data_IF_226939842825
#
_entry.id   IF_226939842825
#
_cell.length_a   1.000
_cell.length_b   1.000
_cell.length_c   1.000
_cell.angle_alpha   90.00
_cell.angle_beta   90.00
_cell.angle_gamma   90.00
#
_symmetry.space_group_name_H-M   'P 1'
#
loop_
_entity.id
_entity.type
_entity.pdbx_description
1 polymer ?
#
# COMPACT_ATOMS: atom_id res chain seq x y z
N UNK A 1 13.08 25.00 27.88
CA UNK A 1 12.15 24.78 28.99
C UNK A 1 10.81 23.96 27.72
N UNK A 2 11.16 23.51 26.76
CA UNK A 2 9.87 23.24 25.93
C UNK A 2 10.15 21.84 25.22
N UNK A 3 11.18 21.01 24.76
CA UNK A 3 11.83 20.25 24.12
C UNK A 3 11.01 19.03 24.20
N UNK A 4 10.83 18.77 26.00
CA UNK A 4 10.47 17.52 26.33
C UNK A 4 9.39 16.88 26.53
N UNK A 5 8.01 18.07 26.12
CA UNK A 5 6.76 17.95 26.22
C UNK A 5 6.36 17.80 24.41
N UNK A 6 7.00 18.31 23.81
CA UNK A 6 7.15 18.11 22.44
C UNK A 6 7.60 16.93 21.80
N UNK A 7 8.60 16.35 22.60
CA UNK A 7 9.18 15.00 22.43
C UNK A 7 8.03 13.95 22.68
N UNK A 8 7.79 13.74 23.82
CA UNK A 8 6.37 13.34 24.58
C UNK A 8 5.14 13.15 23.38
N UNK A 9 4.28 14.55 23.19
CA UNK A 9 3.29 14.43 22.30
C UNK A 9 3.95 13.43 20.70
N UNK A 10 5.22 13.69 20.03
CA UNK A 10 5.64 12.91 18.85
C UNK A 10 5.58 11.58 19.37
N UNK A 11 6.25 11.31 20.25
CA UNK A 11 6.18 9.66 20.53
C UNK A 11 4.68 8.78 20.68
N UNK A 12 3.72 10.07 21.18
CA UNK A 12 2.40 9.40 21.36
C UNK A 12 1.96 9.31 19.90
N UNK A 13 1.88 10.47 19.01
CA UNK A 13 1.25 10.24 17.87
C UNK A 13 1.85 9.35 16.66
N UNK A 14 3.12 9.04 16.88
CA UNK A 14 4.22 8.23 15.75
C UNK A 14 3.46 6.79 16.81
N UNK A 15 3.62 6.28 18.26
CA UNK A 15 2.79 5.10 18.33
C UNK A 15 1.43 5.16 18.30
N UNK A 16 0.37 5.88 17.96
CA UNK A 16 -0.78 5.56 17.69
C UNK A 16 -1.01 5.47 16.49
N UNK A 17 -0.11 6.01 14.88
CA UNK A 17 0.06 6.00 13.83
C UNK A 17 0.35 4.36 13.87
N UNK A 18 1.74 4.06 14.10
CA UNK A 18 2.07 2.58 14.05
C UNK A 18 1.90 1.37 14.51
N UNK A 19 0.84 1.46 15.42
CA UNK A 19 0.23 0.84 15.77
C UNK A 19 -1.28 0.90 15.89
N UNK A 20 -2.20 2.09 15.01
CA UNK A 20 -3.56 1.97 14.93
C UNK A 20 -3.33 1.37 13.72
N UNK A 21 -4.17 0.10 13.93
CA UNK A 21 -4.73 -0.81 13.03
C UNK A 21 -6.27 -0.35 12.83
N UNK A 22 -6.36 0.32 11.45
CA UNK A 22 -7.66 0.67 11.10
C UNK A 22 -8.48 -0.68 10.86
N UNK A 23 -10.22 -0.32 11.79
CA UNK A 23 -10.89 -1.04 11.41
C UNK A 23 -11.39 -1.13 10.16
N UNK A 24 -10.72 -2.40 8.92
CA UNK A 24 -11.20 -2.46 7.75
C UNK A 24 -12.60 -3.18 7.37
N UNK A 25 -13.51 -2.51 6.96
CA UNK A 25 -14.56 -3.04 6.56
C UNK A 25 -14.76 -4.34 5.41
N UNK A 26 -14.72 -5.42 6.12
CA UNK A 26 -14.41 -6.82 5.03
C UNK A 26 -15.25 -7.17 4.94
N UNK A 27 -16.33 -6.80 5.02
CA UNK A 27 -18.10 -7.68 3.92
C UNK A 27 -18.04 -5.72 3.08
N UNK A 28 -17.72 -4.59 2.85
CA UNK A 28 -17.40 -3.50 1.63
C UNK A 28 -16.59 -4.39 0.81
N UNK A 29 -15.27 -4.95 1.40
CA UNK A 29 -13.72 -5.75 0.67
C UNK A 29 -14.19 -6.74 0.02
N UNK A 30 -15.20 -7.23 0.46
CA UNK A 30 -15.90 -8.60 0.02
C UNK A 30 -16.43 -8.58 -1.05
N UNK A 31 -17.34 -7.30 -1.20
CA UNK A 31 -18.02 -6.92 -2.15
C UNK A 31 -17.54 -6.30 -3.21
N UNK A 32 -16.59 -5.22 -3.16
CA UNK A 32 -15.80 -5.00 -3.97
C UNK A 32 -15.07 -5.88 -5.09
N UNK A 33 -14.23 -6.64 -4.25
CA UNK A 33 -13.54 -7.46 -5.14
C UNK A 33 -14.06 -8.68 -5.62
N UNK A 34 -15.45 -9.62 -5.30
CA UNK A 34 -16.37 -10.34 -5.98
C UNK A 34 -17.18 -9.31 -6.96
N UNK A 35 -17.84 -7.78 -7.18
CA UNK A 35 -18.45 -6.97 -7.97
C UNK A 35 -17.02 -6.55 -9.44
N UNK A 36 -15.93 -6.34 -8.93
CA UNK A 36 -15.13 -5.94 -9.56
C UNK A 36 -14.39 -6.78 -10.38
N UNK A 37 -14.50 -8.46 -10.82
CA UNK A 37 -14.08 -9.01 -11.61
C UNK A 37 -14.74 -9.36 -13.31
N UNK A 38 -15.52 -8.01 -13.87
CA UNK A 38 -15.87 -7.98 -14.92
C UNK A 38 -16.05 -7.13 -15.83
N UNK A 39 -15.01 -5.92 -15.74
CA UNK A 39 -15.12 -4.35 -16.37
C UNK A 39 -13.14 -4.11 -16.78
N UNK A 40 -12.72 -4.76 -16.22
CA UNK A 40 -11.47 -4.72 -16.37
C UNK A 40 -10.54 -6.20 -17.54
N UNK A 41 -11.50 -6.47 -18.40
CA UNK A 41 -11.08 -7.04 -19.44
C UNK A 41 -9.42 -6.33 -20.13
N UNK A 42 -8.50 -6.47 -19.62
CA UNK A 42 -6.76 -6.23 -19.42
C UNK A 42 -6.54 -6.08 -21.44
N UNK A 43 -6.98 -5.27 -21.83
CA UNK A 43 -6.02 -4.91 -23.20
C UNK A 43 -4.31 -5.28 -22.48
N UNK A 44 -4.09 -6.07 -22.17
CA UNK A 44 -2.62 -6.39 -22.46
C UNK A 44 -1.95 -5.72 -24.02
N UNK A 45 -1.66 -4.37 -23.18
CA UNK A 45 -0.28 -3.88 -24.55
C UNK A 45 0.59 -4.45 -23.75
N UNK A 46 1.51 -5.24 -23.95
CA UNK A 46 3.22 -5.64 -23.20
C UNK A 46 3.75 -5.02 -23.51
N UNK A 47 3.78 -3.59 -23.96
CA UNK A 47 4.51 -2.43 -24.60
C UNK A 47 5.03 -1.11 -23.58
N UNK A 48 4.63 -1.31 -22.25
CA UNK A 48 4.80 -0.03 -21.46
C UNK A 48 4.66 -0.67 -20.07
N UNK A 49 5.24 -1.93 -19.73
CA UNK A 49 5.99 -1.65 -18.60
C UNK A 49 7.57 -1.41 -17.81
N UNK A 50 7.02 -0.05 -16.88
CA UNK A 50 8.51 0.66 -16.65
C UNK A 50 9.59 -0.42 -15.66
N UNK A 51 8.80 -1.40 -14.85
CA UNK A 51 9.56 -2.51 -14.09
C UNK A 51 10.15 -3.69 -15.03
N UNK A 52 9.32 -3.82 -16.41
CA UNK A 52 10.60 -4.48 -17.04
C UNK A 52 12.26 -4.63 -17.38
N UNK A 53 12.57 -3.26 -17.56
CA UNK A 53 14.04 -3.15 -17.87
C UNK A 53 14.57 -3.01 -16.27
N UNK A 54 14.31 -3.46 -15.04
CA UNK A 54 14.79 -4.07 -14.19
C UNK A 54 14.60 -5.24 -13.85
N UNK A 55 14.37 -6.08 -14.28
CA UNK A 55 14.23 -7.51 -14.57
C UNK A 55 14.93 -8.15 -14.99
N UNK A 56 15.05 -7.64 -16.65
CA UNK A 56 16.20 -8.56 -17.43
C UNK A 56 18.01 -8.59 -17.48
N UNK A 57 18.25 -7.91 -15.92
CA UNK A 57 19.84 -7.85 -15.43
C UNK A 57 19.45 -8.55 -14.49
N UNK A 58 18.94 -9.11 -13.50
CA UNK A 58 19.35 -9.79 -12.66
C UNK A 58 19.78 -11.46 -12.99
N UNK A 59 19.51 -11.67 -14.21
CA UNK A 59 19.80 -13.24 -14.83
C UNK A 59 20.96 -13.76 -15.23
N UNK A 60 22.31 -12.72 -14.61
CA UNK A 60 23.22 -12.36 -15.00
C UNK A 60 24.70 -12.96 -14.21
N UNK A 61 24.33 -14.16 -13.64
CA UNK A 61 25.07 -14.46 -12.64
C UNK A 61 25.29 -16.11 -12.39
#
# INVERSE_FOLDING_TARGET
MGRGRAKAKQTKVARELKYNTPQTDLERLQQELSGGGSSMRLSTDEDDDPYGSWSDGDTRY
#
